data_IF_404412043163
#
_entry.id   IF_404412043163
#
_cell.length_a   1.000
_cell.length_b   1.000
_cell.length_c   1.000
_cell.angle_alpha   90.00
_cell.angle_beta   90.00
_cell.angle_gamma   90.00
#
_symmetry.space_group_name_H-M   'P 1'
#
loop_
_entity.id
_entity.type
_entity.pdbx_description
1 polymer ?
#
# COMPACT_ATOMS: atom_id res chain seq x y z
N UNK A 1 32.09 5.96 -1.22
CA UNK A 1 30.75 6.10 -2.26
C UNK A 1 29.06 6.49 -1.26
N UNK A 2 28.87 7.45 -1.20
CA UNK A 2 27.54 7.36 -0.49
C UNK A 2 26.29 6.93 -0.54
N UNK A 3 25.59 6.00 -0.10
CA UNK A 3 24.20 5.31 -0.46
C UNK A 3 23.43 7.12 -0.75
N UNK A 4 22.81 6.31 -1.67
CA UNK A 4 21.18 7.97 -2.43
C UNK A 4 20.05 6.78 -1.92
N UNK A 5 19.35 7.53 -1.20
CA UNK A 5 18.06 6.95 -1.19
C UNK A 5 16.91 6.73 -2.50
N UNK A 6 16.67 5.75 -2.76
CA UNK A 6 16.66 5.40 -4.32
C UNK A 6 14.70 5.14 -3.96
N UNK A 7 13.97 5.04 -3.12
CA UNK A 7 12.61 5.00 -2.87
C UNK A 7 11.94 4.87 -1.55
N UNK A 8 10.52 5.37 -0.79
CA UNK A 8 10.03 4.75 -0.15
C UNK A 8 8.99 3.44 -0.42
N UNK A 9 9.72 2.44 0.05
CA UNK A 9 9.02 1.09 0.16
C UNK A 9 7.30 1.20 0.80
N UNK A 10 7.61 2.11 2.25
CA UNK A 10 6.42 2.25 3.17
C UNK A 10 5.23 2.95 2.54
N UNK A 11 5.37 3.69 1.31
CA UNK A 11 4.58 4.35 0.44
C UNK A 11 4.30 4.06 -1.07
N UNK A 12 4.67 2.71 -1.09
CA UNK A 12 5.30 2.36 -2.71
C UNK A 12 4.40 0.62 -2.42
N UNK A 13 3.60 0.22 -3.58
CA UNK A 13 3.89 -1.31 -4.19
C UNK A 13 4.82 -1.77 -5.04
N UNK A 14 5.16 -3.21 -4.69
CA UNK A 14 6.14 -3.05 -6.31
C UNK A 14 4.88 -4.49 -6.84
N UNK A 15 5.24 -4.65 -8.06
CA UNK A 15 4.90 -5.21 -9.62
C UNK A 15 5.72 -5.70 -10.40
N UNK A 16 4.93 -6.54 -10.96
CA UNK A 16 6.20 -7.48 -11.88
C UNK A 16 5.80 -6.67 -13.57
N UNK A 17 6.68 -6.32 -14.15
CA UNK A 17 6.55 -5.39 -15.23
C UNK A 17 6.29 -6.47 -16.51
N UNK A 18 4.49 -6.70 -17.31
CA UNK A 18 4.75 -7.35 -18.21
C UNK A 18 5.03 -6.30 -19.55
N UNK A 19 5.31 -7.30 -20.87
CA UNK A 19 5.85 -6.77 -21.80
C UNK A 19 7.32 -5.49 -21.86
N UNK A 20 7.53 -5.63 -20.79
CA UNK A 20 8.56 -4.61 -20.36
C UNK A 20 9.86 -4.18 -21.58
N UNK A 21 9.84 -4.64 -22.69
CA UNK A 21 11.33 -5.01 -23.82
C UNK A 21 10.24 -3.62 -25.03
N UNK A 22 8.96 -4.28 -24.71
CA UNK A 22 7.98 -3.61 -25.74
C UNK A 22 7.67 -1.99 -25.46
N UNK A 23 7.43 -2.06 -24.06
CA UNK A 23 6.55 -0.79 -23.62
C UNK A 23 7.73 -0.02 -23.34
N UNK A 24 8.61 -0.52 -22.26
CA UNK A 24 9.91 0.73 -21.70
C UNK A 24 11.11 0.06 -22.20
N UNK A 25 11.45 -0.62 -23.20
CA UNK A 25 13.00 -1.08 -23.58
C UNK A 25 13.90 -1.56 -22.35
N UNK A 26 13.28 -2.44 -21.46
CA UNK A 26 14.08 -2.98 -20.89
C UNK A 26 15.24 -4.01 -21.27
N UNK A 27 16.27 -4.10 -20.79
CA UNK A 27 17.17 -5.53 -21.17
C UNK A 27 16.53 -6.65 -21.38
N UNK A 28 16.08 -7.21 -20.61
CA UNK A 28 15.51 -8.09 -19.71
C UNK A 28 14.00 -8.48 -19.98
N UNK A 29 13.24 -9.55 -20.35
CA UNK A 29 11.59 -9.95 -20.05
C UNK A 29 11.59 -9.86 -18.40
N UNK A 30 12.78 -10.01 -17.13
CA UNK A 30 12.73 -9.94 -15.87
C UNK A 30 12.58 -8.63 -15.27
N UNK A 31 11.71 -7.85 -15.98
CA UNK A 31 11.62 -6.53 -15.16
C UNK A 31 10.45 -6.47 -14.08
N UNK A 32 10.87 -5.61 -13.37
CA UNK A 32 9.73 -4.96 -11.89
C UNK A 32 9.88 -3.65 -11.32
N UNK A 33 9.01 -3.33 -11.03
CA UNK A 33 8.51 -1.63 -10.87
C UNK A 33 8.40 -1.18 -9.27
N UNK A 34 8.23 -0.56 -8.73
CA UNK A 34 8.05 0.39 -7.46
C UNK A 34 7.33 1.40 -8.17
N UNK A 35 5.87 1.35 -7.39
CA UNK A 35 4.49 2.31 -7.86
C UNK A 35 4.39 2.92 -6.87
N UNK A 36 4.80 4.34 -6.50
CA UNK A 36 4.30 5.33 -5.46
C UNK A 36 2.62 4.80 -5.18
N UNK A 37 2.27 4.88 -3.96
CA UNK A 37 0.44 5.13 -3.91
C UNK A 37 -0.27 6.05 -4.14
N UNK A 38 0.29 7.60 -4.41
CA UNK A 38 0.09 9.10 -4.39
C UNK A 38 0.20 9.83 -5.88
N UNK A 39 0.62 8.73 -6.36
CA UNK A 39 0.84 8.95 -8.14
C UNK A 39 -0.40 8.33 -8.61
N UNK A 40 -1.08 8.88 -9.28
CA UNK A 40 -2.63 9.21 -9.53
C UNK A 40 -2.40 8.56 -11.78
N UNK A 41 -1.94 7.04 -11.77
CA UNK A 41 -1.91 6.50 -12.77
C UNK A 41 -1.10 7.05 -13.70
N UNK A 42 -0.84 6.32 -14.81
CA UNK A 42 0.64 6.34 -15.40
C UNK A 42 2.00 6.12 -15.35
N UNK A 43 3.01 6.05 -16.65
CA UNK A 43 4.63 5.49 -16.33
C UNK A 43 5.26 6.64 -15.82
N UNK A 44 4.28 7.90 -15.62
CA UNK A 44 5.17 8.72 -14.90
C UNK A 44 5.89 8.98 -13.29
N UNK A 45 6.74 8.80 -12.32
CA UNK A 45 6.88 8.15 -11.52
C UNK A 45 7.22 6.92 -11.42
N UNK A 46 7.02 5.94 -12.06
CA UNK A 46 7.31 4.24 -11.92
C UNK A 46 8.74 4.40 -11.66
N UNK A 47 9.37 3.58 -11.12
CA UNK A 47 11.02 3.57 -10.94
C UNK A 47 10.62 1.63 -11.32
N UNK A 48 11.05 1.93 -12.70
CA UNK A 48 11.49 0.37 -13.36
C UNK A 48 12.77 -0.38 -13.21
N UNK A 49 13.14 -1.32 -12.61
CA UNK A 49 14.49 -2.31 -12.46
C UNK A 49 14.01 -3.44 -13.34
N UNK A 50 15.23 -4.23 -14.05
CA UNK A 50 15.28 -5.12 -14.21
C UNK A 50 16.67 -6.22 -13.79
N UNK A 51 16.43 -7.49 -13.77
CA UNK A 51 16.96 -8.07 -13.81
C UNK A 51 17.66 -9.11 -15.02
N UNK A 52 19.08 -9.49 -14.91
CA UNK A 52 18.98 -10.48 -15.51
C UNK A 52 18.80 -11.86 -15.98
N UNK A 53 17.98 -11.80 -14.85
CA UNK A 53 17.67 -13.57 -15.08
C UNK A 53 16.02 -13.69 -13.89
N UNK A 54 15.62 -14.68 -13.93
CA UNK A 54 14.54 -14.58 -13.01
C UNK A 54 13.87 -15.20 -11.90
N UNK A 55 15.10 -15.93 -11.47
CA UNK A 55 15.59 -15.96 -9.95
C UNK A 55 16.11 -14.71 -9.04
N UNK A 56 17.06 -13.71 -10.03
CA UNK A 56 17.14 -12.46 -9.52
C UNK A 56 16.03 -11.39 -8.98
N UNK A 57 14.89 -12.07 -10.19
CA UNK A 57 13.28 -11.04 -9.67
C UNK A 57 13.05 -11.59 -9.00
N UNK A 58 12.90 -12.79 -8.77
CA UNK A 58 11.80 -13.41 -7.21
C UNK A 58 12.55 -13.09 -6.17
N UNK A 59 13.91 -13.10 -6.54
CA UNK A 59 14.55 -12.99 -4.63
C UNK A 59 14.38 -11.17 -5.03
N UNK A 60 14.46 -10.53 -5.61
CA UNK A 60 14.13 -8.97 -5.38
C UNK A 60 12.86 -8.94 -4.65
N UNK A 61 11.95 -9.53 -5.83
CA UNK A 61 10.19 -9.58 -5.56
C UNK A 61 9.78 -9.90 -3.90
N UNK A 62 10.33 -11.05 -3.53
CA UNK A 62 10.41 -11.58 -2.10
C UNK A 62 10.65 -10.81 -1.45
N UNK A 63 11.87 -10.14 -1.43
CA UNK A 63 12.85 -9.13 -0.50
C UNK A 63 11.96 -8.04 -0.41
N UNK A 64 11.55 -7.30 -1.33
CA UNK A 64 10.58 -6.33 -1.30
C UNK A 64 9.40 -6.56 -0.20
N UNK A 65 8.73 -7.91 -1.06
CA UNK A 65 7.05 -8.34 0.37
C UNK A 65 7.38 -8.50 1.58
N UNK A 66 8.34 -9.05 2.18
CA UNK A 66 8.77 -9.61 3.14
C UNK A 66 9.19 -8.25 4.26
N UNK A 67 9.77 -6.80 3.40
CA UNK A 67 10.04 -6.03 4.09
C UNK A 67 8.79 -5.42 4.19
N UNK A 68 7.65 -5.44 3.54
CA UNK A 68 5.97 -5.28 4.10
C UNK A 68 5.24 -5.34 4.48
N UNK A 69 5.73 -7.06 4.87
CA UNK A 69 5.02 -8.35 5.16
C UNK A 69 5.68 -8.07 6.92
N UNK A 70 6.36 -7.23 7.04
CA UNK A 70 7.04 -7.00 8.54
C UNK A 70 6.58 -5.74 9.06
N UNK A 71 6.63 -5.05 8.27
CA UNK A 71 5.91 -3.70 8.70
C UNK A 71 4.63 -3.85 9.35
N UNK A 72 3.82 -4.49 8.06
CA UNK A 72 2.66 -5.02 8.13
C UNK A 72 2.09 -5.40 9.43
N UNK A 73 3.17 -6.16 9.84
CA UNK A 73 2.93 -7.01 11.37
C UNK A 73 3.18 -6.29 12.41
N UNK A 74 3.89 -6.01 12.48
CA UNK A 74 4.35 -4.67 13.28
C UNK A 74 3.39 -3.61 14.17
N UNK A 75 2.55 -3.65 12.41
CA UNK A 75 1.45 -2.30 12.68
C UNK A 75 0.22 -2.86 13.08
N UNK A 76 0.27 -4.78 12.82
CA UNK A 76 -0.90 -5.49 13.53
C UNK A 76 -0.97 -5.96 15.10
N UNK A 77 0.30 -5.62 15.30
CA UNK A 77 0.64 -5.57 16.75
C UNK A 77 0.70 -4.97 17.85
N UNK A 78 0.82 -3.82 17.28
CA UNK A 78 0.40 -2.29 17.57
C UNK A 78 -1.17 -2.07 18.20
N UNK A 79 -1.59 -2.23 16.80
CA UNK A 79 -2.96 -2.42 17.41
C UNK A 79 -3.42 -3.58 18.59
N UNK A 80 -3.25 -5.00 18.68
CA UNK A 80 -3.59 -5.62 19.43
C UNK A 80 -2.95 -5.20 20.92
N UNK A 81 -1.83 -4.30 20.81
CA UNK A 81 -1.21 -4.03 22.04
C UNK A 81 -1.85 -2.76 22.89
N UNK A 82 -3.08 -2.40 21.78
CA UNK A 82 -4.15 -0.82 22.77
C UNK A 82 -4.73 -1.94 23.67
N UNK A 83 -4.90 -1.15 24.62
CA UNK A 83 -6.00 -1.41 25.77
C UNK A 83 -7.51 -1.31 24.93
N UNK A 84 -8.49 -2.17 25.10
CA UNK A 84 -10.01 -2.00 24.66
C UNK A 84 -10.31 -0.47 24.73
N UNK A 85 -9.95 -0.18 25.80
CA UNK A 85 -10.40 1.21 26.54
C UNK A 85 -9.88 2.41 25.44
N UNK A 86 -9.36 2.64 24.63
CA UNK A 86 -9.40 3.26 23.57
C UNK A 86 -9.02 2.81 22.20
N UNK A 87 -10.74 2.88 21.83
CA UNK A 87 -11.14 2.69 20.41
C UNK A 87 -11.46 3.95 20.04
N UNK A 88 -11.56 3.96 18.66
CA UNK A 88 -12.02 5.56 18.42
C UNK A 88 -13.54 5.92 18.87
N UNK A 89 -13.91 6.84 19.60
CA UNK A 89 -15.22 6.87 19.69
C UNK A 89 -16.47 6.14 18.68
N UNK A 90 -17.58 5.76 19.14
CA UNK A 90 -17.97 5.36 18.17
C UNK A 90 -18.85 6.60 17.62
N UNK A 91 -18.98 6.74 16.11
CA UNK A 91 -19.70 7.55 15.38
C UNK A 91 -21.07 7.36 16.00
N UNK A 92 -21.23 8.61 16.71
CA UNK A 92 -22.42 9.03 16.92
C UNK A 92 -23.95 7.97 16.60
N UNK A 93 -24.24 7.31 17.70
CA UNK A 93 -25.63 6.53 17.09
C UNK A 93 -27.01 7.33 16.95
N UNK A 94 -26.91 7.96 15.92
CA UNK A 94 -28.17 8.46 15.75
C UNK A 94 -29.52 7.75 15.41
N UNK A 95 -29.71 7.45 16.54
CA UNK A 95 -31.22 6.73 16.87
C UNK A 95 -31.37 6.78 18.32
N UNK A 96 -31.91 8.19 19.14
CA UNK A 96 -33.55 7.33 18.72
C UNK A 96 -33.69 9.68 18.42
N UNK A 97 -34.09 9.78 17.38
CA UNK A 97 -35.82 10.01 17.18
C UNK A 97 -36.40 9.83 17.99
N UNK A 98 -36.61 10.61 19.43
CA UNK A 98 -37.46 11.20 19.90
C UNK A 98 -38.43 12.19 19.28
N UNK A 99 -38.98 11.45 18.74
CA UNK A 99 -40.07 12.37 17.49
C UNK A 99 -41.32 12.14 18.45
N UNK A 100 -41.02 14.04 19.32
CA UNK A 100 -42.42 13.96 19.79
C UNK A 100 -43.73 14.08 19.29
N UNK A 101 -44.65 12.78 18.77
CA UNK A 101 -45.51 13.33 18.48
C UNK A 101 -46.62 14.79 18.82
N UNK A 102 -46.18 15.48 18.04
CA UNK A 102 -46.97 16.60 18.14
C UNK A 102 -48.53 16.18 17.61
N UNK A 103 -49.45 15.77 18.84
CA UNK A 103 -51.24 15.86 18.68
C UNK A 103 -51.62 17.63 18.55
N UNK A 104 -52.21 17.53 16.90
CA UNK A 104 -52.89 18.58 17.16
C UNK A 104 -54.29 17.88 16.27
N UNK A 105 -55.18 18.18 18.09
CA UNK A 105 -56.82 17.79 17.39
C UNK A 105 -57.16 18.84 18.74
N UNK A 106 -58.00 19.86 18.72
CA UNK A 106 -59.12 20.16 19.45
C UNK A 106 -58.69 21.56 20.10
#
# INVERSE_FOLDING_TARGET
RHLQYFADLTESNIYYVTQGKKHYGTPTEFGFCIKPYKVRSGVKGLKLLCSEDEQSRSCWMAAFRLFKLYRNYQQAQARLSQPPWIGPTPLRSVSDNALVAMDFSG
#
